data_IF_267542217979
#
_entry.id   IF_267542217979
#
_cell.length_a   1.000
_cell.length_b   1.000
_cell.length_c   1.000
_cell.angle_alpha   90.00
_cell.angle_beta   90.00
_cell.angle_gamma   90.00
#
_symmetry.space_group_name_H-M   'P 1'
#
loop_
_entity.id
_entity.type
_entity.pdbx_description
1 polymer ?
#
# COMPACT_ATOMS: atom_id res chain seq x y z
N UNK A 1 0.31 8.72 21.59
CA UNK A 1 -0.80 8.10 20.55
C UNK A 1 0.14 6.99 19.72
N UNK A 2 -0.33 5.70 19.61
CA UNK A 2 0.65 5.36 18.58
C UNK A 2 -0.64 4.93 17.25
N UNK A 3 -0.03 5.69 16.14
CA UNK A 3 -0.17 5.76 14.58
C UNK A 3 -0.40 4.33 14.34
N UNK A 4 -1.26 4.25 13.71
CA UNK A 4 -1.62 2.97 12.79
C UNK A 4 -0.52 3.11 11.48
N UNK A 5 0.32 1.63 11.13
CA UNK A 5 1.24 1.30 10.23
C UNK A 5 1.45 2.06 9.13
N UNK A 6 -0.17 1.96 8.48
CA UNK A 6 -0.77 2.92 7.19
C UNK A 6 -0.64 4.28 7.52
N UNK A 7 -1.41 4.54 8.27
CA UNK A 7 -0.88 6.05 8.65
C UNK A 7 0.07 6.99 8.80
N UNK A 8 1.06 6.11 9.37
CA UNK A 8 2.38 6.66 9.49
C UNK A 8 3.11 6.18 7.98
N UNK A 9 2.69 5.07 7.55
CA UNK A 9 3.07 4.78 6.25
C UNK A 9 2.94 6.07 4.84
N UNK A 10 1.75 6.71 4.72
CA UNK A 10 1.07 7.40 4.23
C UNK A 10 1.55 9.09 4.08
N UNK A 11 1.87 9.31 5.55
CA UNK A 11 2.47 10.63 5.84
C UNK A 11 3.74 10.64 5.25
N UNK A 12 4.76 9.84 5.94
CA UNK A 12 6.25 9.91 5.21
C UNK A 12 6.26 10.05 3.94
N UNK A 13 5.62 9.07 2.95
CA UNK A 13 5.57 8.97 1.77
C UNK A 13 5.17 10.52 1.38
N UNK A 14 3.67 10.96 1.95
CA UNK A 14 3.28 12.43 1.15
C UNK A 14 4.49 13.43 1.54
N UNK A 15 4.98 13.57 2.65
CA UNK A 15 6.23 14.00 2.91
C UNK A 15 6.90 14.51 2.14
N UNK A 16 7.54 13.13 1.74
CA UNK A 16 8.79 12.94 0.48
C UNK A 16 8.35 13.07 -1.00
N UNK A 17 7.08 13.17 -1.07
CA UNK A 17 6.82 13.10 -2.03
C UNK A 17 6.72 12.16 -3.40
N UNK A 18 7.14 10.79 -2.73
CA UNK A 18 7.08 9.64 -3.12
C UNK A 18 5.72 8.79 -2.97
N UNK A 19 5.95 7.89 -4.50
CA UNK A 19 4.87 7.35 -4.37
C UNK A 19 5.06 5.57 -3.64
N UNK A 20 4.50 4.46 -3.99
CA UNK A 20 4.75 3.30 -3.51
C UNK A 20 3.43 2.51 -4.72
N UNK A 21 4.07 1.41 -4.98
CA UNK A 21 3.09 0.22 -5.50
C UNK A 21 3.62 -0.95 -4.59
N UNK A 22 2.68 -2.28 -5.17
CA UNK A 22 2.92 -3.33 -4.64
C UNK A 22 2.71 -4.66 -5.77
N UNK A 23 3.81 -5.51 -5.29
CA UNK A 23 3.28 -6.94 -6.20
C UNK A 23 3.24 -7.89 -5.15
N UNK A 24 1.59 -8.66 -5.15
CA UNK A 24 1.28 -9.65 -3.60
C UNK A 24 1.36 -11.23 -4.63
N UNK A 25 1.46 -11.73 -3.94
CA UNK A 25 1.03 -13.23 -4.43
C UNK A 25 0.52 -13.59 -3.40
N UNK A 26 1.07 -14.88 -1.87
CA UNK A 26 0.20 -15.19 -1.34
C UNK A 26 -0.50 -14.40 -0.53
N UNK A 27 -0.06 -13.21 -0.23
CA UNK A 27 -1.12 -11.93 0.76
C UNK A 27 -2.32 -12.03 0.13
N UNK A 28 -2.51 -11.69 -0.88
CA UNK A 28 -3.55 -12.09 -2.19
C UNK A 28 -4.35 -11.13 -1.94
N UNK A 29 -3.57 -9.55 -1.86
CA UNK A 29 -4.49 -7.88 -1.78
C UNK A 29 -4.41 -7.25 -0.44
N UNK A 30 -4.13 -8.34 0.62
CA UNK A 30 -3.65 -7.78 1.81
C UNK A 30 -3.50 -7.05 2.00
N UNK A 31 -1.81 -6.79 1.61
CA UNK A 31 -1.15 -5.70 1.54
C UNK A 31 -1.83 -4.15 0.80
N UNK A 32 -1.93 -4.16 -0.31
CA UNK A 32 -3.05 -3.09 -0.52
C UNK A 32 -4.12 -3.12 0.07
N UNK A 33 -4.64 -3.54 0.59
CA UNK A 33 -6.01 -3.34 1.06
C UNK A 33 -5.69 -2.28 2.61
N UNK A 34 -4.59 -2.87 3.41
CA UNK A 34 -4.03 -2.53 4.39
C UNK A 34 -3.95 -0.78 4.12
N UNK A 35 -2.72 -0.93 2.89
CA UNK A 35 -2.74 0.56 2.44
C UNK A 35 -3.95 1.58 2.22
N UNK A 36 -4.60 1.05 1.73
CA UNK A 36 -5.86 1.58 1.02
C UNK A 36 -7.07 2.05 2.06
N UNK A 37 -6.96 1.64 3.30
CA UNK A 37 -7.58 1.82 4.57
C UNK A 37 -7.01 3.10 4.97
N UNK A 38 -6.07 3.43 4.61
CA UNK A 38 -5.69 5.27 4.94
C UNK A 38 -6.17 6.07 4.45
N UNK A 39 -7.10 6.95 5.11
CA UNK A 39 -7.83 7.88 4.41
C UNK A 39 -6.29 8.67 3.64
N UNK A 40 -7.16 8.89 2.09
CA UNK A 40 -5.91 9.77 1.10
C UNK A 40 -4.88 9.12 0.66
N UNK A 41 -5.08 7.73 1.01
CA UNK A 41 -4.10 6.75 0.00
C UNK A 41 -4.12 6.97 -1.31
N UNK A 42 -4.80 7.84 -1.97
CA UNK A 42 -4.53 7.63 -3.31
C UNK A 42 -3.27 8.94 -3.69
N UNK A 43 -3.19 9.73 -2.46
CA UNK A 43 -1.98 10.60 -2.79
C UNK A 43 -0.58 9.68 -3.34
N UNK A 44 -0.42 8.57 -2.54
CA UNK A 44 1.17 8.25 -2.53
C UNK A 44 1.20 6.60 -2.85
N UNK A 45 -0.37 5.87 -3.09
CA UNK A 45 -0.34 4.63 -3.89
C UNK A 45 -0.94 4.08 -5.29
N UNK A 46 0.04 4.09 -5.90
CA UNK A 46 -0.66 3.57 -7.56
C UNK A 46 -0.73 2.83 -7.56
N UNK A 47 -1.24 1.33 -6.93
CA UNK A 47 -1.82 0.56 -7.06
C UNK A 47 -0.80 -1.29 -7.05
N UNK A 48 -1.75 -1.71 -7.39
CA UNK A 48 -0.98 -3.11 -7.38
C UNK A 48 -1.03 -4.45 -8.33
N UNK A 49 -0.45 -5.31 -8.13
CA UNK A 49 -0.76 -6.34 -8.85
C UNK A 49 -0.52 -7.82 -8.05
N UNK A 50 -1.88 -8.49 -8.56
CA UNK A 50 -1.64 -9.86 -7.58
C UNK A 50 -1.84 -11.25 -8.67
N UNK A 51 -0.60 -11.16 -8.09
CA UNK A 51 0.12 -12.20 -9.30
C UNK A 51 -0.09 -14.14 -8.00
N UNK A 52 -0.78 -14.44 -7.92
CA UNK A 52 -0.86 -15.61 -7.46
C UNK A 52 0.03 -17.40 -7.55
N UNK A 53 -0.63 -17.48 -9.15
CA UNK A 53 0.02 -18.30 -9.61
C UNK A 53 1.73 -18.22 -9.99
N UNK A 54 2.91 -19.09 -10.34
CA UNK A 54 3.97 -18.15 -11.16
C UNK A 54 3.73 -18.10 -12.72
N UNK A 55 2.86 -18.80 -13.05
CA UNK A 55 2.38 -18.02 -14.55
C UNK A 55 1.81 -16.95 -14.75
N UNK A 56 1.16 -16.48 -13.53
CA UNK A 56 0.84 -14.79 -13.83
C UNK A 56 2.05 -14.29 -13.11
#
# INVERSE_FOLDING_TARGET
>A
MIESREIFLGERLSELGLTISVAESFTGGMIAHVITNAPGSSIYFQGGVIAYANEV
#
